data_IF_122675732836
#
_entry.id   IF_122675732836
#
_cell.length_a   1.000
_cell.length_b   1.000
_cell.length_c   1.000
_cell.angle_alpha   90.00
_cell.angle_beta   90.00
_cell.angle_gamma   90.00
#
_symmetry.space_group_name_H-M   'P 1'
#
loop_
_entity.id
_entity.type
_entity.pdbx_description
1 polymer ?
#
# COMPACT_ATOMS: atom_id res chain seq x y z
N UNK A 1 -13.85 13.38 17.41
CA UNK A 1 -13.75 12.97 16.04
C UNK A 1 -12.32 12.54 15.97
N UNK A 2 -12.61 11.17 15.54
CA UNK A 2 -11.74 10.08 15.50
C UNK A 2 -10.49 9.79 14.57
N UNK A 3 -9.37 9.90 15.07
CA UNK A 3 -7.82 9.96 15.11
C UNK A 3 -7.73 8.62 13.84
N UNK A 4 -8.37 7.50 13.60
CA UNK A 4 -8.80 6.96 12.76
C UNK A 4 -9.13 7.30 11.68
N UNK A 5 -10.13 8.19 11.59
CA UNK A 5 -10.48 8.46 10.18
C UNK A 5 -9.80 9.76 9.37
N UNK A 6 -9.09 10.33 10.12
CA UNK A 6 -7.86 11.46 9.88
C UNK A 6 -6.78 10.26 9.02
N UNK A 7 -6.58 9.37 9.51
CA UNK A 7 -5.77 8.55 8.85
C UNK A 7 -5.96 8.12 7.69
N UNK A 8 -7.09 7.99 7.66
CA UNK A 8 -8.13 6.96 6.16
C UNK A 8 -7.78 8.06 5.19
N UNK A 9 -7.86 9.27 5.42
CA UNK A 9 -7.91 10.30 4.40
C UNK A 9 -6.93 10.12 3.69
N UNK A 10 -5.67 10.74 4.75
CA UNK A 10 -4.53 10.99 4.46
C UNK A 10 -3.68 10.16 3.08
N UNK A 11 -4.25 8.60 4.03
CA UNK A 11 -3.90 7.59 2.68
C UNK A 11 -4.42 7.34 1.54
N UNK A 12 -5.95 8.08 1.54
CA UNK A 12 -6.29 8.15 0.36
C UNK A 12 -6.16 9.09 -0.41
N UNK A 13 -5.54 10.30 0.25
CA UNK A 13 -5.28 11.43 -0.50
C UNK A 13 -3.82 11.33 -1.54
N UNK A 14 -2.90 10.38 -0.45
CA UNK A 14 -1.36 10.10 -1.28
C UNK A 14 -1.63 8.73 -2.20
N UNK A 15 -2.95 8.15 -2.29
CA UNK A 15 -3.26 7.13 -3.34
C UNK A 15 -3.51 8.27 -4.37
N UNK A 16 -4.38 8.76 -4.03
CA UNK A 16 -4.68 9.61 -4.94
C UNK A 16 -3.42 10.87 -5.93
N UNK A 17 -2.78 11.31 -5.18
CA UNK A 17 -1.85 11.99 -5.34
C UNK A 17 -0.88 11.24 -6.32
N UNK A 18 -0.17 9.93 -5.97
CA UNK A 18 0.53 9.30 -6.48
C UNK A 18 -0.04 8.81 -7.37
N UNK A 19 -0.79 8.25 -7.63
CA UNK A 19 -1.65 7.57 -9.30
C UNK A 19 -2.17 9.19 -9.78
N UNK A 20 -2.42 9.76 -9.07
CA UNK A 20 -2.72 10.83 -10.48
C UNK A 20 -1.77 11.77 -10.90
N UNK A 21 -0.06 11.23 -10.33
CA UNK A 21 0.94 11.48 -11.07
C UNK A 21 1.42 10.86 -11.59
N UNK A 22 1.05 9.80 -11.57
CA UNK A 22 1.55 8.62 -12.61
C UNK A 22 0.48 8.52 -13.81
N UNK A 23 -0.87 8.92 -13.68
CA UNK A 23 -1.54 9.20 -15.03
C UNK A 23 -1.50 9.89 -15.84
N UNK A 24 -1.03 11.40 -15.25
CA UNK A 24 -0.60 12.62 -15.67
C UNK A 24 0.94 12.19 -16.70
N UNK A 25 1.85 11.42 -15.62
CA UNK A 25 2.87 11.09 -17.02
C UNK A 25 2.90 10.47 -17.81
N UNK A 26 1.94 9.50 -17.85
CA UNK A 26 1.59 8.45 -18.80
C UNK A 26 0.71 9.32 -19.78
N UNK A 27 -0.25 10.23 -19.28
CA UNK A 27 -1.03 10.55 -20.36
C UNK A 27 -0.42 11.71 -21.32
N UNK A 28 0.63 12.28 -20.88
CA UNK A 28 2.09 13.01 -21.02
C UNK A 28 2.85 12.64 -22.31
N UNK A 29 2.88 10.83 -21.92
CA UNK A 29 3.70 10.50 -22.82
C UNK A 29 2.93 9.64 -23.55
N UNK A 30 2.12 9.31 -24.11
CA UNK A 30 1.21 8.96 -25.03
C UNK A 30 1.01 10.17 -26.17
N UNK A 31 1.21 11.20 -25.86
CA UNK A 31 0.08 12.34 -26.89
C UNK A 31 -1.15 12.41 -27.24
N UNK A 32 -1.72 12.97 -27.39
CA UNK A 32 -2.86 12.84 -28.72
C UNK A 32 -4.23 12.75 -28.01
N UNK A 33 -4.53 13.82 -27.06
CA UNK A 33 -5.95 13.62 -26.79
C UNK A 33 -6.28 12.68 -25.66
N UNK A 34 -5.33 11.95 -25.09
CA UNK A 34 -4.92 10.91 -24.10
C UNK A 34 -5.29 11.21 -23.00
N UNK A 35 -4.52 12.45 -22.61
CA UNK A 35 -4.12 13.02 -21.21
C UNK A 35 -5.42 13.02 -20.44
N UNK A 36 -6.48 14.10 -20.74
CA UNK A 36 -7.70 13.66 -19.72
C UNK A 36 -8.05 12.74 -19.24
N UNK A 37 -8.05 11.62 -20.02
CA UNK A 37 -8.91 10.16 -20.04
C UNK A 37 -7.49 9.21 -18.94
N UNK A 38 -6.00 9.18 -19.32
CA UNK A 38 -5.09 9.24 -18.36
C UNK A 38 -5.22 9.28 -17.06
N UNK A 39 -5.60 10.37 -16.95
CA UNK A 39 -5.90 11.32 -15.23
C UNK A 39 -6.73 10.95 -14.82
N UNK A 40 -8.08 10.85 -15.62
CA UNK A 40 -9.17 10.35 -14.58
C UNK A 40 -9.16 8.61 -14.29
N UNK A 41 -8.28 7.88 -15.17
CA UNK A 41 -8.09 6.51 -14.60
C UNK A 41 -6.89 6.47 -13.70
N UNK A 42 -5.70 7.06 -13.91
CA UNK A 42 -5.31 7.38 -13.06
C UNK A 42 -6.04 7.78 -11.62
N UNK A 43 -6.56 8.88 -11.39
CA UNK A 43 -7.25 9.23 -9.84
C UNK A 43 -8.55 8.38 -9.58
N UNK A 44 -9.15 8.06 -10.78
CA UNK A 44 -10.17 6.38 -10.17
C UNK A 44 -9.46 5.53 -9.58
N UNK A 45 -8.67 5.24 -10.33
CA UNK A 45 -7.90 3.60 -9.51
C UNK A 45 -7.11 4.17 -8.27
N UNK A 46 -6.33 5.42 -8.22
CA UNK A 46 -5.63 5.90 -6.98
C UNK A 46 -6.59 5.89 -5.84
N UNK A 47 -8.10 6.46 -6.06
CA UNK A 47 -9.03 6.50 -4.78
C UNK A 47 -9.57 5.34 -5.17
N UNK A 48 -9.88 4.14 -5.59
CA UNK A 48 -9.77 2.53 -5.34
C UNK A 48 -8.78 1.86 -4.49
N UNK A 49 -7.45 2.44 -4.53
CA UNK A 49 -6.21 1.13 -4.47
C UNK A 49 -6.41 2.33 -2.46
N UNK A 50 -6.79 3.65 -2.44
CA UNK A 50 -7.11 3.98 -0.91
C UNK A 50 -7.78 3.64 -0.36
N UNK A 51 -8.81 3.07 -1.42
CA UNK A 51 -10.39 2.56 -0.34
C UNK A 51 -9.94 1.14 -0.13
N UNK A 52 -9.04 0.47 -0.59
CA UNK A 52 -9.12 -1.17 -0.56
C UNK A 52 -7.87 -1.63 0.61
N UNK A 53 -6.83 -0.53 0.40
CA UNK A 53 -5.46 -1.17 0.93
C UNK A 53 -4.74 -0.52 2.08
N UNK A 54 -5.40 0.93 2.10
CA UNK A 54 -4.53 1.63 2.86
C UNK A 54 -3.10 1.95 2.59
N UNK A 55 -2.15 2.78 3.73
CA UNK A 55 -0.70 2.71 3.22
C UNK A 55 0.08 1.13 2.96
N UNK A 56 -0.43 0.15 3.03
CA UNK A 56 0.61 -0.92 3.50
C UNK A 56 0.22 -1.67 1.95
N UNK A 57 -0.63 -1.76 1.56
CA UNK A 57 -1.07 -2.14 0.44
C UNK A 57 -0.16 -1.43 -1.31
N UNK A 58 -0.02 -0.34 -0.48
CA UNK A 58 0.50 0.53 -1.35
C UNK A 58 2.04 0.60 -1.46
N UNK A 59 2.56 0.94 -0.43
CA UNK A 59 3.81 0.20 -0.53
C UNK A 59 4.44 -1.08 -0.44
N UNK A 60 3.38 -2.05 -0.53
CA UNK A 60 3.86 -3.70 -1.30
C UNK A 60 3.53 -3.24 -3.09
N UNK A 61 2.44 -2.77 -3.51
CA UNK A 61 2.80 -3.06 -4.39
C UNK A 61 4.24 -1.79 -4.85
N UNK A 62 4.19 -0.56 -4.64
CA UNK A 62 5.55 0.49 -4.81
C UNK A 62 6.88 -0.73 -5.26
N UNK A 63 7.19 -1.18 -4.00
CA UNK A 63 8.09 -2.09 -3.82
C UNK A 63 8.17 -3.27 -4.76
N UNK A 64 6.88 -4.27 -4.96
CA UNK A 64 6.90 -4.95 -5.95
C UNK A 64 7.44 -4.07 -7.54
N UNK A 65 6.84 -3.47 -7.74
CA UNK A 65 6.89 -2.81 -9.30
C UNK A 65 8.62 -2.02 -8.95
N UNK A 66 8.89 -1.96 -8.17
CA UNK A 66 10.50 -1.18 -8.33
C UNK A 66 11.24 -2.69 -8.19
N UNK A 67 11.09 -3.57 -7.81
CA UNK A 67 12.19 -4.77 -7.52
C UNK A 67 11.67 -5.97 -8.68
N UNK A 68 10.43 -5.79 -9.20
CA UNK A 68 10.47 -6.62 -10.92
C UNK A 68 10.66 -5.51 -12.19
N UNK A 69 10.77 -4.51 -11.99
CA UNK A 69 11.67 -3.10 -13.07
C UNK A 69 12.98 -3.81 -12.92
N UNK A 70 13.56 -3.91 -11.58
CA UNK A 70 15.27 -4.10 -11.79
C UNK A 70 15.33 -5.09 -12.45
N UNK A 71 14.47 -6.41 -11.39
CA UNK A 71 14.89 -7.94 -12.12
C UNK A 71 14.85 -7.93 -13.67
N UNK A 72 13.40 -7.46 -14.13
CA UNK A 72 13.23 -7.39 -15.55
C UNK A 72 14.63 -6.55 -16.44
N UNK A 73 14.90 -5.26 -15.73
CA UNK A 73 16.43 -4.96 -16.34
C UNK A 73 17.52 -5.72 -16.55
N UNK A 74 17.78 -6.70 -14.88
CA UNK A 74 18.82 -7.29 -15.16
C UNK A 74 18.80 -8.18 -16.07
N UNK A 75 18.17 -9.11 -16.13
CA UNK A 75 17.47 -10.33 -16.75
C UNK A 75 17.31 -10.00 -18.20
N UNK A 76 16.45 -8.91 -18.86
CA UNK A 76 16.15 -8.76 -19.98
C UNK A 76 16.39 -7.58 -20.33
N UNK A 77 17.28 -6.66 -20.04
CA UNK A 77 17.73 -5.09 -20.68
C UNK A 77 16.08 -4.71 -20.25
N UNK A 78 16.44 -3.15 -21.12
CA UNK A 78 15.82 -2.20 -20.35
C UNK A 78 14.12 -2.19 -21.33
N UNK A 79 14.57 -2.57 -22.35
CA UNK A 79 13.14 -3.11 -23.54
C UNK A 79 12.05 -3.79 -22.49
N UNK A 80 12.06 -4.52 -21.67
CA UNK A 80 10.89 -5.13 -20.47
C UNK A 80 10.95 -5.13 -19.17
N UNK A 81 11.39 -3.98 -18.97
CA UNK A 81 11.26 -3.04 -17.59
C UNK A 81 9.93 -2.96 -17.29
N UNK A 82 9.20 -2.39 -18.30
CA UNK A 82 8.06 -2.18 -18.01
C UNK A 82 6.59 -2.94 -18.01
N UNK A 83 7.02 -4.90 -18.14
CA UNK A 83 6.30 -5.90 -18.34
C UNK A 83 7.05 -6.53 -16.98
N UNK A 84 8.38 -6.17 -16.28
CA UNK A 84 8.73 -6.41 -14.93
C UNK A 84 7.80 -5.88 -13.27
N UNK A 85 7.82 -4.20 -14.03
CA UNK A 85 7.24 -3.56 -13.06
C UNK A 85 5.77 -3.73 -13.23
N UNK A 86 4.85 -4.23 -14.38
CA UNK A 86 3.65 -4.79 -14.21
C UNK A 86 3.63 -5.79 -13.75
N UNK A 87 4.37 -6.96 -13.60
CA UNK A 87 4.39 -8.17 -13.05
C UNK A 87 4.91 -7.84 -11.60
N UNK A 88 5.62 -7.28 -11.21
CA UNK A 88 5.88 -7.30 -10.17
C UNK A 88 5.14 -6.26 -9.01
N UNK A 89 4.49 -5.34 -9.48
CA UNK A 89 3.23 -4.39 -8.82
C UNK A 89 2.25 -5.63 -8.30
N UNK A 90 1.78 -6.31 -9.43
CA UNK A 90 0.62 -7.48 -9.10
C UNK A 90 0.92 -8.50 -8.44
N UNK A 91 2.51 -9.05 -8.38
CA UNK A 91 2.74 -9.74 -7.14
C UNK A 91 3.11 -9.18 -5.74
N UNK A 92 3.79 -7.80 -5.87
CA UNK A 92 3.97 -7.21 -4.82
C UNK A 92 2.19 -6.69 -3.63
N UNK A 93 1.36 -6.83 -4.51
CA UNK A 93 -0.27 -6.47 -4.18
C UNK A 93 -0.28 -7.66 -3.53
N UNK A 94 -0.36 -8.53 -4.34
CA UNK A 94 -0.79 -10.13 -3.64
C UNK A 94 0.00 -10.65 -2.46
N UNK A 95 1.13 -9.97 -2.26
CA UNK A 95 2.61 -10.39 -1.14
C UNK A 95 1.90 -9.16 0.00
N UNK A 96 1.51 -7.99 -0.46
CA UNK A 96 1.11 -7.48 0.48
C UNK A 96 -0.16 -7.38 1.46
N UNK A 97 -0.91 -7.61 0.90
CA UNK A 97 -2.06 -8.68 1.63
C UNK A 97 -2.23 -9.12 2.19
N UNK A 98 -1.32 -10.32 2.01
CA UNK A 98 -0.79 -11.91 2.77
C UNK A 98 -0.02 -11.19 3.75
N UNK A 99 0.93 -10.28 3.71
CA UNK A 99 1.71 -10.18 4.91
C UNK A 99 1.14 -9.18 5.82
N UNK A 100 0.27 -8.61 5.64
CA UNK A 100 -0.63 -7.89 6.28
C UNK A 100 -1.73 -8.79 6.81
N UNK A 101 -2.00 -9.23 6.90
CA UNK A 101 -3.34 -10.46 7.83
C UNK A 101 -2.43 -10.90 8.61
N UNK A 102 -1.57 -11.50 8.34
CA UNK A 102 -0.11 -12.09 9.30
C UNK A 102 0.15 -11.49 10.36
N UNK A 103 0.68 -10.06 9.87
CA UNK A 103 1.28 -8.99 10.81
C UNK A 103 0.18 -8.39 12.07
N UNK A 104 -1.42 -8.46 11.15
CA UNK A 104 -2.34 -8.13 12.38
C UNK A 104 -2.65 -9.12 13.32
N UNK A 105 -2.49 -10.15 13.08
CA UNK A 105 -2.69 -11.58 13.96
C UNK A 105 -1.34 -11.42 14.92
N UNK A 106 -0.32 -11.10 14.45
CA UNK A 106 1.30 -11.16 15.53
C UNK A 106 0.18 -9.75 16.35
N UNK A 107 0.24 -9.03 15.99
CA UNK A 107 -0.27 -7.34 16.96
C UNK A 107 -1.23 -7.84 18.13
N UNK A 108 -2.35 -8.86 17.64
CA UNK A 108 -3.13 -9.20 18.50
C UNK A 108 -2.86 -9.81 19.20
N UNK A 109 -1.60 -11.42 19.06
CA UNK A 109 -1.05 -12.04 20.05
C UNK A 109 -0.59 -11.85 20.93
N UNK A 110 0.27 -10.03 20.85
CA UNK A 110 1.21 -9.83 21.35
C UNK A 110 0.22 -9.05 22.62
N UNK A 111 -0.80 -8.15 22.23
CA UNK A 111 -1.67 -7.05 23.61
C UNK A 111 -2.36 -8.35 23.83
N UNK A 112 -2.96 -9.49 23.51
CA UNK A 112 -3.37 -10.35 24.48
C UNK A 112 -2.50 -10.90 25.94
N UNK A 113 -1.19 -10.83 24.93
CA UNK A 113 0.36 -11.58 25.77
C UNK A 113 0.00 -10.66 26.93
N UNK A 114 0.35 -8.93 26.87
CA UNK A 114 0.61 -8.38 27.47
C UNK A 114 -0.63 -8.00 28.39
N UNK A 115 -1.63 -8.39 28.36
CA UNK A 115 -3.17 -8.11 28.82
C UNK A 115 -2.95 -9.11 30.36
N UNK A 116 -2.05 -10.23 29.37
CA UNK A 116 -2.76 -11.73 30.73
C UNK A 116 -1.55 -11.34 31.65
N UNK A 117 0.10 -10.32 31.04
CA UNK A 117 0.85 -10.44 32.45
C UNK A 117 0.81 -8.62 33.20
N UNK A 118 -0.10 -8.25 32.77
CA UNK A 118 -0.62 -7.21 34.20
C UNK A 118 -0.78 -7.82 35.46
N UNK A 119 0.00 -7.68 36.06
CA UNK A 119 0.08 -8.30 37.70
C UNK A 119 -1.44 -8.13 38.38
N UNK A 120 -2.09 -8.90 38.89
CA UNK A 120 -3.26 -8.85 39.74
C UNK A 120 -2.82 -8.93 40.95
N UNK A 121 -2.10 -7.13 41.04
CA UNK A 121 -1.56 -7.10 42.85
C UNK A 121 -2.50 -6.05 43.63
N UNK A 122 -3.47 -6.40 43.32
CA UNK A 122 -4.31 -5.67 44.73
C UNK A 122 -5.17 -6.62 45.50
N UNK A 123 -4.75 -6.89 46.75
CA UNK A 123 -5.24 -6.95 47.43
C UNK A 123 -4.26 -7.50 48.57
N UNK A 124 -3.43 -7.05 49.31
CA UNK A 124 -3.40 -7.05 50.95
C UNK A 124 -3.46 -5.93 51.66
N UNK A 125 -4.47 -5.58 51.83
CA UNK A 125 -4.75 -4.31 53.18
C UNK A 125 -4.20 -4.84 54.16
N UNK A 126 -3.19 -4.27 54.56
CA UNK A 126 -3.21 -3.73 56.29
C UNK A 126 -3.74 -2.68 56.36
N UNK A 127 -3.71 -2.42 57.84
CA UNK A 127 -3.40 -3.02 59.12
C UNK A 127 -4.19 -4.11 60.37
#
# INVERSE_FOLDING_TARGET
>A
MSQASSRKIIDMLLGALVMGTVGSLLGLLMGGGVLPIAIGIGLVMGTVVGLFGGRRFLISILIGTILGGILAWLLAGAEKISVGAGAGAAMGGFLGVQYSMLMDMWAERKQVAVQTQAPSGENQEAP
#
